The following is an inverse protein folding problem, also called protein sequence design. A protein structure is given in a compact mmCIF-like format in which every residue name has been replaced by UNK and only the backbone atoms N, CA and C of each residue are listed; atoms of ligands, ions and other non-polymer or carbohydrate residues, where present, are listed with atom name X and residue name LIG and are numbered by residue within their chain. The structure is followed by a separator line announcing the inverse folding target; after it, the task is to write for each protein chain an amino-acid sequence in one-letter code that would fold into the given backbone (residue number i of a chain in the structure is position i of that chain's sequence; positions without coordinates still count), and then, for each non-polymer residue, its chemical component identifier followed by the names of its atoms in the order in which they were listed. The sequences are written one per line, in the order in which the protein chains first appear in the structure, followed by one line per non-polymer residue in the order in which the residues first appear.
data_IF_467955040157
#
_entry.id   IF_467955040157
#
_cell.length_a   1.000
_cell.length_b   1.000
_cell.length_c   1.000
_cell.angle_alpha   90.00
_cell.angle_beta   90.00
_cell.angle_gamma   90.00
#
_symmetry.space_group_name_H-M   'P 1'
#
loop_
_entity.id
_entity.type
_entity.pdbx_description
1 polymer ?
#
# COMPACT_ATOMS: atom_id res chain seq x y z
N UNK A 1 45.91 28.29 13.31
CA UNK A 1 46.61 27.04 12.54
C UNK A 1 45.34 26.54 11.54
N UNK A 2 44.71 27.23 11.80
CA UNK A 2 43.33 26.27 10.63
C UNK A 2 43.54 26.72 9.33
N UNK A 3 43.66 27.80 9.38
CA UNK A 3 43.72 28.83 8.19
C UNK A 3 44.47 28.30 7.09
N UNK A 4 45.56 28.07 7.35
CA UNK A 4 46.55 27.44 6.82
C UNK A 4 46.85 26.36 6.43
N UNK A 5 46.25 25.34 6.93
CA UNK A 5 45.59 24.35 6.72
C UNK A 5 44.61 23.87 5.19
N UNK A 6 43.19 25.18 5.75
CA UNK A 6 42.39 25.09 4.23
C UNK A 6 42.81 25.55 3.28
N UNK A 7 43.83 27.00 3.23
CA UNK A 7 44.64 27.37 1.76
C UNK A 7 45.51 25.94 1.32
N UNK A 8 46.25 25.19 1.89
CA UNK A 8 46.58 24.05 1.33
C UNK A 8 45.89 23.45 0.52
N UNK A 9 45.05 22.84 1.20
CA UNK A 9 44.12 21.88 0.71
C UNK A 9 43.44 22.54 -0.70
N UNK A 10 42.75 24.01 -0.57
CA UNK A 10 42.43 24.43 -2.02
C UNK A 10 43.67 24.15 -3.12
N UNK A 11 44.77 24.69 -2.48
CA UNK A 11 45.58 25.00 -3.92
C UNK A 11 45.89 23.52 -3.94
N UNK A 12 45.70 22.65 -3.52
CA UNK A 12 46.27 21.30 -3.83
C UNK A 12 45.07 20.19 -5.15
N UNK A 13 43.71 20.47 -4.37
CA UNK A 13 42.81 20.90 -4.87
C UNK A 13 42.83 21.25 -6.97
N UNK A 14 42.86 22.45 -6.65
CA UNK A 14 42.95 23.72 -7.57
C UNK A 14 44.27 22.47 -8.72
N UNK A 15 45.04 22.50 -8.39
CA UNK A 15 46.14 21.74 -8.77
C UNK A 15 45.72 20.11 -9.57
N UNK A 16 45.31 19.45 -8.69
CA UNK A 16 44.36 18.36 -9.27
C UNK A 16 43.34 18.52 -10.26
N UNK A 17 42.65 19.43 -10.29
CA UNK A 17 41.66 20.31 -11.16
C UNK A 17 42.64 20.58 -12.62
N UNK A 18 43.79 21.44 -12.24
CA UNK A 18 44.07 21.82 -13.51
C UNK A 18 45.01 20.47 -14.26
N UNK A 19 45.55 19.36 -13.77
CA UNK A 19 46.40 18.58 -13.76
C UNK A 19 44.85 18.02 -14.65
N UNK A 20 44.08 17.03 -13.89
CA UNK A 20 42.86 16.92 -14.82
C UNK A 20 42.29 17.54 -15.99
N UNK A 21 42.03 18.85 -16.28
CA UNK A 21 41.85 19.70 -17.35
C UNK A 21 43.05 19.56 -18.68
N UNK A 22 43.94 19.17 -17.89
CA UNK A 22 45.64 18.77 -18.99
C UNK A 22 45.30 17.69 -20.07
N UNK A 23 45.03 16.75 -18.82
CA UNK A 23 44.80 15.20 -19.39
C UNK A 23 43.69 14.73 -20.23
N UNK A 24 42.50 16.13 -20.08
CA UNK A 24 41.35 15.38 -20.63
C UNK A 24 41.57 16.22 -22.27
N UNK A 25 42.16 17.88 -21.67
CA UNK A 25 42.66 18.57 -23.44
C UNK A 25 43.62 17.53 -23.90
N UNK A 26 44.82 16.92 -23.49
CA UNK A 26 45.34 16.11 -24.62
C UNK A 26 44.69 14.36 -25.17
N UNK A 27 43.71 14.46 -24.24
CA UNK A 27 43.05 12.97 -25.07
C UNK A 27 41.58 13.24 -25.89
N UNK A 28 41.36 15.12 -26.09
CA UNK A 28 40.84 15.71 -26.57
C UNK A 28 41.26 15.54 -28.06
N UNK A 29 42.57 16.67 -28.18
CA UNK A 29 43.31 16.29 -29.34
C UNK A 29 43.93 15.08 -29.58
N UNK A 30 44.34 14.29 -28.70
CA UNK A 30 44.78 12.64 -29.63
C UNK A 30 43.16 12.43 -30.11
N UNK A 31 42.19 12.12 -29.93
CA UNK A 31 41.14 12.10 -30.21
C UNK A 31 40.60 12.76 -31.52
N UNK A 32 40.72 13.79 -31.49
CA UNK A 32 40.85 14.71 -32.99
C UNK A 32 41.82 14.21 -34.27
N UNK A 33 43.12 13.77 -33.88
CA UNK A 33 44.03 13.21 -34.45
C UNK A 33 43.56 12.44 -34.65
N UNK A 34 42.97 11.57 -34.46
CA UNK A 34 42.25 9.73 -34.65
C UNK A 34 41.43 10.10 -35.40
N UNK A 35 40.74 11.14 -35.47
CA UNK A 35 39.53 11.84 -36.54
C UNK A 35 39.80 12.20 -37.67
N UNK A 36 41.25 12.86 -37.68
CA UNK A 36 41.55 13.12 -38.76
C UNK A 36 41.82 12.16 -39.90
N UNK A 37 43.12 10.99 -39.26
CA UNK A 37 43.39 9.81 -39.91
C UNK A 37 42.42 9.29 -40.36
N UNK A 38 41.50 8.96 -39.73
CA UNK A 38 40.14 7.78 -39.97
C UNK A 38 39.23 9.05 -41.46
N UNK A 39 38.85 10.33 -41.46
CA UNK A 39 38.56 11.10 -42.66
C UNK A 39 39.49 11.12 -43.42
N UNK A 40 40.89 11.03 -43.77
CA UNK A 40 41.71 10.98 -44.50
C UNK A 40 42.00 9.37 -44.97
N UNK A 41 41.65 8.55 -44.23
CA UNK A 41 41.54 7.07 -44.66
C UNK A 41 39.77 6.52 -45.57
N UNK A 42 39.02 7.45 -44.96
CA UNK A 42 37.86 7.62 -45.46
C UNK A 42 37.57 7.86 -46.99
N UNK A 43 38.54 9.42 -47.13
CA UNK A 43 38.50 10.02 -48.47
C UNK A 43 39.20 9.25 -49.73
N UNK A 44 40.56 8.60 -48.95
CA UNK A 44 41.01 7.28 -49.82
C UNK A 44 40.28 6.38 -49.86
N UNK A 45 39.58 5.96 -49.28
CA UNK A 45 38.45 4.59 -49.93
C UNK A 45 37.65 5.24 -50.73
N UNK A 46 36.95 6.24 -50.53
CA UNK A 46 36.12 6.78 -51.38
C UNK A 46 36.04 7.37 -52.50
N UNK A 47 37.77 7.88 -53.25
CA UNK A 47 38.52 8.16 -53.96
C UNK A 47 38.45 6.82 -55.28
N UNK A 48 38.08 5.59 -55.03
CA UNK A 48 38.34 4.76 -55.25
C UNK A 48 36.77 4.43 -56.13
N UNK A 49 36.97 4.69 -57.19
CA UNK A 49 35.45 4.57 -57.80
C UNK A 49 34.41 3.13 -57.44
N UNK A 50 33.55 3.49 -56.99
CA UNK A 50 32.14 2.63 -57.26
C UNK A 50 31.30 2.59 -55.71
N UNK A 51 31.07 4.15 -55.49
CA UNK A 51 30.26 4.28 -54.49
C UNK A 51 29.37 5.78 -54.38
N UNK A 52 28.33 5.22 -54.06
CA UNK A 52 26.71 6.20 -54.51
C UNK A 52 27.79 7.50 -53.81
N UNK A 53 27.55 8.71 -54.17
CA UNK A 53 27.81 10.30 -53.81
C UNK A 53 27.48 10.89 -52.72
N UNK A 54 28.92 10.17 -51.96
CA UNK A 54 29.20 11.25 -50.48
C UNK A 54 29.23 12.31 -50.01
N UNK A 55 29.35 12.76 -51.42
CA UNK A 55 29.61 14.28 -51.41
C UNK A 55 28.42 15.12 -50.79
N UNK A 56 27.17 14.64 -50.59
CA UNK A 56 26.16 15.08 -49.49
C UNK A 56 26.09 15.16 -48.15
N UNK A 57 27.62 13.87 -47.88
CA UNK A 57 27.56 14.02 -46.31
C UNK A 57 28.85 14.83 -45.98
N UNK A 58 30.11 15.49 -46.78
CA UNK A 58 30.74 16.13 -46.78
C UNK A 58 30.29 17.42 -46.54
N UNK A 59 29.21 18.07 -47.34
CA UNK A 59 28.55 19.49 -47.07
C UNK A 59 27.38 19.46 -46.12
N UNK A 60 27.31 18.83 -45.31
CA UNK A 60 26.74 18.82 -44.13
C UNK A 60 27.20 19.16 -43.11
N UNK A 61 26.66 20.30 -42.11
CA UNK A 61 27.43 21.52 -41.33
C UNK A 61 28.37 20.49 -39.78
N UNK A 62 29.05 20.81 -39.85
CA UNK A 62 29.98 20.02 -38.71
C UNK A 62 29.22 19.46 -37.04
N UNK A 63 28.52 20.23 -36.93
CA UNK A 63 27.83 20.48 -35.73
C UNK A 63 26.61 19.02 -35.92
N UNK A 64 26.40 19.25 -36.88
CA UNK A 64 25.24 18.00 -37.54
C UNK A 64 25.96 16.57 -37.23
N UNK A 65 27.14 16.79 -38.16
CA UNK A 65 28.08 15.53 -37.83
C UNK A 65 28.76 15.25 -36.08
N UNK A 66 29.07 15.99 -35.58
CA UNK A 66 29.36 16.17 -33.94
C UNK A 66 28.04 15.14 -33.49
N UNK A 67 26.59 15.64 -33.53
CA UNK A 67 25.45 15.13 -33.38
C UNK A 67 24.97 14.09 -33.30
N UNK A 68 25.35 13.50 -34.67
CA UNK A 68 24.83 12.04 -35.14
C UNK A 68 26.36 10.75 -34.40
N UNK A 69 27.61 11.92 -34.13
CA UNK A 69 28.64 10.92 -33.17
C UNK A 69 28.90 10.82 -32.21
N UNK A 70 28.30 11.98 -31.67
CA UNK A 70 27.58 12.23 -30.08
C UNK A 70 26.49 11.05 -29.76
N UNK A 71 25.44 10.91 -30.69
CA UNK A 71 24.27 10.07 -29.98
C UNK A 71 24.15 9.14 -31.85
N UNK A 72 24.73 8.46 -31.94
CA UNK A 72 24.85 7.53 -32.84
C UNK A 72 23.90 6.23 -32.64
N UNK A 73 22.74 6.49 -32.25
CA UNK A 73 21.63 5.51 -31.80
C UNK A 73 20.41 6.63 -31.62
N UNK A 74 19.29 6.63 -32.41
CA UNK A 74 18.01 7.56 -31.95
C UNK A 74 17.41 6.56 -31.47
N UNK A 75 17.33 6.49 -30.04
CA UNK A 75 16.45 5.74 -29.35
C UNK A 75 15.26 6.28 -29.25
N UNK A 76 14.19 5.66 -30.30
CA UNK A 76 12.48 5.94 -30.51
C UNK A 76 11.97 4.83 -29.08
N UNK A 77 11.70 5.74 -28.12
CA UNK A 77 11.14 5.59 -26.83
C UNK A 77 9.57 5.81 -27.01
N UNK A 78 9.33 4.18 -27.32
CA UNK A 78 7.60 3.96 -27.70
C UNK A 78 7.81 3.53 -25.75
N UNK A 79 6.77 4.66 -25.04
CA UNK A 79 6.45 4.47 -23.77
C UNK A 79 4.98 3.88 -23.89
N UNK A 80 5.07 2.67 -23.25
CA UNK A 80 3.77 1.52 -22.85
C UNK A 80 3.08 2.48 -21.71
N UNK A 81 3.63 2.93 -20.97
CA UNK A 81 2.56 3.88 -19.73
C UNK A 81 3.06 5.11 -19.92
N UNK A 82 2.94 6.41 -20.89
CA UNK A 82 2.78 7.62 -21.11
C UNK A 82 3.19 8.10 -19.86
N UNK A 83 3.98 8.93 -19.07
CA UNK A 83 3.71 9.68 -18.04
C UNK A 83 4.20 10.73 -17.62
N UNK A 84 3.15 11.93 -17.79
CA UNK A 84 3.79 13.45 -17.84
C UNK A 84 4.91 13.22 -17.40
N UNK A 85 5.01 13.20 -15.69
CA UNK A 85 5.70 13.72 -14.62
C UNK A 85 6.04 12.55 -13.59
N UNK A 86 7.13 12.63 -13.26
CA UNK A 86 7.40 12.44 -11.85
C UNK A 86 6.39 12.16 -10.79
N UNK A 87 5.95 12.94 -10.00
CA UNK A 87 4.56 13.08 -9.72
C UNK A 87 3.20 11.81 -10.13
N UNK A 88 2.56 12.00 -11.57
CA UNK A 88 1.75 10.98 -11.76
C UNK A 88 2.26 9.82 -11.88
N UNK A 89 3.53 9.38 -12.69
CA UNK A 89 4.57 8.07 -11.91
C UNK A 89 4.31 7.17 -10.88
N UNK A 90 4.55 8.18 -9.47
CA UNK A 90 4.80 7.70 -8.33
C UNK A 90 2.92 8.20 -7.16
N UNK A 91 2.28 8.33 -7.84
CA UNK A 91 0.84 8.84 -7.36
C UNK A 91 0.18 7.19 -7.12
N UNK A 92 -0.21 6.26 -7.97
CA UNK A 92 -0.85 4.98 -7.89
C UNK A 92 0.03 4.60 -6.49
N UNK A 93 1.41 4.26 -6.44
CA UNK A 93 1.88 4.28 -4.76
C UNK A 93 1.50 4.57 -3.71
N UNK A 94 1.62 6.28 -3.73
CA UNK A 94 1.00 6.82 -2.63
C UNK A 94 -0.51 6.97 -2.06
N UNK A 95 -1.26 7.02 -3.63
CA UNK A 95 -2.70 6.85 -3.35
C UNK A 95 -2.89 5.36 -2.72
N UNK A 96 -2.49 4.05 -3.02
CA UNK A 96 -2.86 2.92 -2.46
C UNK A 96 -2.21 2.70 -0.60
N UNK A 97 -1.20 3.67 -0.70
CA UNK A 97 -0.34 3.42 0.85
C UNK A 97 -1.21 4.52 1.45
N UNK A 98 -1.85 5.86 1.02
CA UNK A 98 -2.89 6.84 1.84
C UNK A 98 -4.18 5.45 2.39
N UNK A 99 -4.37 5.16 1.50
CA UNK A 99 -5.71 4.23 1.70
C UNK A 99 -5.50 3.33 2.98
N UNK A 100 -4.45 2.62 3.21
CA UNK A 100 -4.37 2.16 4.05
C UNK A 100 -3.84 2.34 5.27
N UNK A 101 -3.08 3.16 4.69
CA UNK A 101 -2.60 4.43 6.55
C UNK A 101 -4.07 4.68 7.35
N UNK A 102 -4.97 5.32 6.24
CA UNK A 102 -6.28 5.97 6.73
C UNK A 102 -7.16 4.63 7.21
N UNK A 103 -6.93 3.11 6.64
CA UNK A 103 -7.79 2.10 7.32
C UNK A 103 -7.21 1.46 9.03
N UNK A 104 -6.01 2.10 8.65
CA UNK A 104 -5.02 1.70 9.84
C UNK A 104 -6.11 2.72 11.00
N UNK A 105 -6.08 3.99 10.48
CA UNK A 105 -6.16 4.89 11.34
C UNK A 105 -7.84 5.03 12.12
N UNK A 106 -8.82 4.46 10.96
CA UNK A 106 -10.14 4.15 11.04
C UNK A 106 -10.48 3.41 12.35
N UNK A 107 -9.35 2.24 12.15
CA UNK A 107 -9.61 0.83 12.99
C UNK A 107 -8.58 1.21 14.68
N UNK A 108 -7.75 2.65 14.46
CA UNK A 108 -6.93 3.10 15.93
C UNK A 108 -8.75 3.78 16.56
N UNK A 109 -9.08 4.78 16.25
CA UNK A 109 -10.34 5.87 16.48
C UNK A 109 -11.22 4.99 16.97
N UNK A 110 -12.03 4.37 15.99
CA UNK A 110 -13.41 3.93 16.30
C UNK A 110 -13.06 2.35 17.01
N UNK A 111 -14.13 2.24 17.65
CA UNK A 111 -14.27 1.08 18.62
C UNK A 111 -14.53 0.08 17.60
N UNK A 112 -14.13 -1.36 17.36
CA UNK A 112 -14.27 -2.44 16.52
C UNK A 112 -15.00 -3.27 16.60
N UNK A 113 -15.46 -4.09 18.21
CA UNK A 113 -16.52 -4.39 18.74
C UNK A 113 -17.50 -3.89 19.04
N UNK A 114 -18.43 -3.90 18.71
CA UNK A 114 -19.84 -3.99 19.43
C UNK A 114 -19.96 -3.90 20.87
N UNK A 115 -20.26 -3.09 21.28
CA UNK A 115 -20.07 -2.92 23.19
C UNK A 115 -21.60 -3.73 23.30
N UNK A 116 -21.31 -4.52 25.07
CA UNK A 116 -22.60 -5.15 25.62
C UNK A 116 -23.95 -4.05 25.80
N UNK A 117 -23.70 -3.30 25.70
CA UNK A 117 -24.78 -2.14 25.66
C UNK A 117 -25.63 -1.84 24.62
N UNK A 118 -25.06 -1.91 23.39
CA UNK A 118 -25.46 -1.58 22.34
C UNK A 118 -25.96 -2.71 21.67
N UNK A 119 -25.22 -3.97 21.95
CA UNK A 119 -26.05 -5.62 21.89
C UNK A 119 -27.52 -5.93 22.26
N UNK A 120 -27.14 -5.19 23.86
CA UNK A 120 -28.72 -5.10 24.84
C UNK A 120 -29.99 -4.27 24.76
N UNK A 121 -29.34 -3.52 23.39
CA UNK A 121 -30.06 -2.67 22.79
C UNK A 121 -31.03 -2.88 21.62
N UNK A 122 -30.04 -3.96 20.87
CA UNK A 122 -30.40 -3.87 19.52
C UNK A 122 -31.55 -5.23 19.80
N UNK A 123 -30.88 -6.18 20.90
CA UNK A 123 -31.63 -7.42 21.34
C UNK A 123 -32.82 -6.76 22.13
N UNK A 124 -33.64 -5.33 22.23
CA UNK A 124 -34.17 -4.89 23.15
C UNK A 124 -34.39 -5.22 24.79
N UNK A 125 -33.48 -5.46 25.12
CA UNK A 125 -32.98 -5.97 26.37
C UNK A 125 -32.66 -4.76 27.13
N UNK A 126 -33.28 -4.25 27.69
CA UNK A 126 -33.49 -2.52 28.31
C UNK A 126 -31.97 -2.13 29.36
N UNK A 127 -31.52 -0.94 29.35
CA UNK A 127 -30.65 -0.56 30.05
C UNK A 127 -30.33 -1.00 30.67
N UNK A 128 -30.80 -1.73 31.66
CA UNK A 128 -30.38 -2.12 33.02
C UNK A 128 -29.92 -3.48 33.62
N UNK A 129 -29.25 -4.24 32.51
CA UNK A 129 -28.77 -5.73 32.72
C UNK A 129 -27.40 -5.17 31.55
N UNK A 130 -26.49 -5.27 32.64
CA UNK A 130 -25.07 -5.24 31.69
C UNK A 130 -24.94 -6.78 31.32
N UNK A 131 -25.04 -7.22 29.69
CA UNK A 131 -24.55 -7.96 29.18
C UNK A 131 -23.65 -9.21 29.47
N UNK A 132 -22.25 -8.68 30.16
CA UNK A 132 -21.51 -9.06 31.30
C UNK A 132 -21.52 -9.95 32.44
N UNK A 133 -22.87 -9.26 33.17
CA UNK A 133 -23.40 -10.12 34.29
C UNK A 133 -24.46 -11.09 33.99
N UNK A 134 -24.36 -12.17 33.47
CA UNK A 134 -25.62 -12.68 34.03
C UNK A 134 -25.63 -12.88 34.64
N UNK A 135 -26.94 -12.68 35.59
CA UNK A 135 -27.34 -12.74 37.07
C UNK A 135 -26.89 -14.20 37.25
N UNK A 136 -25.71 -14.23 37.83
CA UNK A 136 -25.00 -15.55 38.23
C UNK A 136 -25.59 -16.13 39.62
N UNK A 137 -25.14 -17.07 40.15
CA UNK A 137 -25.44 -17.66 41.30
C UNK A 137 -25.37 -16.60 42.30
N UNK A 138 -24.27 -15.58 41.99
CA UNK A 138 -23.91 -14.44 43.32
C UNK A 138 -25.36 -13.62 43.21
N UNK A 139 -25.81 -13.14 42.60
CA UNK A 139 -26.82 -12.09 42.23
C UNK A 139 -28.10 -12.63 43.02
N UNK A 140 -28.33 -13.84 42.72
CA UNK A 140 -29.32 -15.44 43.43
C UNK A 140 -29.07 -15.05 44.50
N UNK A 141 -28.10 -15.24 45.17
CA UNK A 141 -27.71 -14.99 46.22
C UNK A 141 -27.90 -14.00 47.36
N UNK A 142 -27.44 -13.06 46.94
CA UNK A 142 -27.48 -11.48 46.77
C UNK A 142 -29.34 -11.32 46.96
N UNK A 143 -29.93 -11.64 46.30
CA UNK A 143 -31.30 -11.52 46.26
C UNK A 143 -31.83 -12.40 47.63
N UNK A 144 -31.29 -13.38 47.69
CA UNK A 144 -31.75 -14.20 48.56
C UNK A 144 -31.42 -13.89 49.94
N UNK A 145 -30.50 -13.03 50.26
CA UNK A 145 -30.11 -12.91 51.41
C UNK A 145 -30.77 -11.61 51.84
N UNK A 146 -30.81 -10.93 51.12
CA UNK A 146 -31.47 -9.45 51.23
C UNK A 146 -33.57 -9.29 51.08
N UNK A 147 -34.20 -10.67 50.81
CA UNK A 147 -35.62 -10.52 50.03
C UNK A 147 -36.11 -11.87 50.75
N UNK A 148 -35.21 -12.62 50.65
CA UNK A 148 -36.06 -14.24 51.29
C UNK A 148 -35.59 -14.98 50.20
N UNK A 149 -35.57 -16.65 50.78
CA UNK A 149 -35.58 -17.29 49.42
C UNK A 149 -36.52 -17.44 48.20
N UNK A 150 -37.61 -16.67 48.24
CA UNK A 150 -38.56 -16.56 47.15
C UNK A 150 -37.94 -15.43 45.79
N UNK A 151 -37.07 -14.33 46.43
CA UNK A 151 -36.64 -13.60 45.83
C UNK A 151 -34.87 -14.23 44.94
N UNK A 152 -34.40 -15.48 45.49
CA UNK A 152 -33.71 -15.82 45.14
C UNK A 152 -34.26 -17.16 44.00
N UNK A 153 -35.48 -17.39 43.86
CA UNK A 153 -35.96 -18.65 42.72
C UNK A 153 -36.42 -17.69 42.11
N UNK A 154 -36.89 -16.15 42.31
CA UNK A 154 -37.31 -15.07 41.30
C UNK A 154 -36.39 -15.11 40.35
N UNK A 155 -35.37 -14.54 40.93
CA UNK A 155 -33.89 -14.61 40.19
C UNK A 155 -33.54 -15.39 38.75
N UNK A 156 -33.82 -16.98 39.58
CA UNK A 156 -33.06 -17.73 38.91
C UNK A 156 -34.56 -18.21 37.97
N UNK A 157 -35.61 -18.04 38.19
CA UNK A 157 -37.17 -18.30 37.47
C UNK A 157 -37.23 -16.95 36.68
N UNK A 158 -36.74 -15.86 36.56
CA UNK A 158 -37.41 -15.00 35.52
C UNK A 158 -36.21 -15.50 34.10
N UNK A 159 -37.52 -15.82 33.14
CA UNK A 159 -37.11 -15.93 32.26
C UNK A 159 -36.27 -14.19 31.49
N UNK A 160 -34.82 -14.52 30.94
CA UNK A 160 -34.47 -13.83 30.31
C UNK A 160 -35.49 -12.67 29.91
N UNK A 161 -35.56 -11.41 30.21
CA UNK A 161 -36.78 -10.26 29.37
C UNK A 161 -36.66 -11.08 27.99
N UNK A 162 -38.35 -10.95 27.60
CA UNK A 162 -38.54 -11.92 26.56
C UNK A 162 -38.36 -11.33 25.22
N UNK A 163 -37.52 -11.99 24.43
CA UNK A 163 -37.29 -11.59 23.02
C UNK A 163 -38.04 -11.37 22.62
N UNK A 164 -38.14 -10.87 21.46
CA UNK A 164 -39.20 -11.25 20.09
C UNK A 164 -38.62 -11.86 19.34
N UNK A 165 -38.92 -13.35 18.93
CA UNK A 165 -38.20 -13.93 18.15
C UNK A 165 -36.68 -14.69 18.26
N UNK A 166 -36.16 -15.14 17.86
CA UNK A 166 -35.39 -16.69 18.00
C UNK A 166 -33.90 -15.66 18.09
N UNK A 167 -33.27 -14.41 17.61
CA UNK A 167 -32.53 -14.05 17.32
C UNK A 167 -32.52 -13.34 19.20
N UNK A 168 -33.43 -13.02 19.67
CA UNK A 168 -33.48 -12.72 21.26
C UNK A 168 -33.02 -13.75 22.11
N UNK A 169 -33.43 -14.98 22.14
CA UNK A 169 -33.48 -16.29 22.67
C UNK A 169 -31.75 -16.69 22.67
N UNK A 170 -31.02 -16.43 21.38
CA UNK A 170 -29.36 -16.94 21.25
C UNK A 170 -28.94 -16.07 20.83
N UNK A 171 -28.82 -14.66 21.12
CA UNK A 171 -28.10 -13.46 20.84
C UNK A 171 -28.22 -12.83 19.60
N UNK A 172 -26.72 -12.04 19.31
CA UNK A 172 -26.45 -11.79 17.51
C UNK A 172 -25.56 -12.76 17.21
N UNK A 173 -26.01 -13.35 16.04
CA UNK A 173 -25.18 -14.15 15.30
C UNK A 173 -23.58 -13.24 14.63
N UNK A 174 -22.07 -14.45 15.23
CA UNK A 174 -21.46 -13.76 15.25
C UNK A 174 -20.77 -12.72 13.34
N UNK A 175 -21.54 -13.87 12.74
CA UNK A 175 -21.77 -12.49 11.00
C UNK A 175 -22.38 -11.30 11.04
N UNK A 176 -23.72 -11.27 11.99
CA UNK A 176 -24.48 -10.23 12.11
C UNK A 176 -23.83 -9.18 12.76
N UNK A 177 -23.01 -9.37 13.79
CA UNK A 177 -21.99 -8.26 14.45
C UNK A 177 -20.89 -8.45 13.84
N UNK A 178 -20.48 -9.10 12.97
CA UNK A 178 -19.21 -8.31 11.91
C UNK A 178 -19.79 -7.62 10.98
N UNK A 179 -20.55 -8.11 10.13
CA UNK A 179 -21.16 -7.25 8.70
C UNK A 179 -21.57 -5.82 9.55
N UNK A 180 -22.51 -5.73 10.16
CA UNK A 180 -22.72 -4.26 11.05
C UNK A 180 -22.13 -3.32 11.47
N UNK A 181 -21.30 -4.28 12.00
CA UNK A 181 -20.26 -3.25 12.75
C UNK A 181 -18.77 -2.59 11.54
N UNK A 182 -18.18 -3.74 10.50
CA UNK A 182 -18.07 -3.43 9.05
C UNK A 182 -18.34 -2.65 8.44
N UNK A 183 -20.43 -2.49 8.06
CA UNK A 183 -20.56 -1.62 7.18
C UNK A 183 -20.50 -0.14 7.73
N UNK A 184 -19.69 0.55 8.44
CA UNK A 184 -19.51 1.49 9.15
C UNK A 184 -18.01 1.65 8.61
N UNK A 185 -17.05 1.08 8.82
CA UNK A 185 -15.99 0.83 8.31
C UNK A 185 -16.11 0.98 6.97
N UNK A 186 -16.59 0.19 6.37
CA UNK A 186 -16.64 0.09 4.82
C UNK A 186 -17.26 1.27 4.00
N UNK A 187 -18.41 2.10 5.26
CA UNK A 187 -18.33 3.55 4.67
C UNK A 187 -17.49 4.55 4.86
N UNK A 188 -16.77 4.93 5.66
CA UNK A 188 -15.98 5.26 5.69
C UNK A 188 -14.81 5.24 4.78
N UNK A 189 -14.25 4.11 5.09
CA UNK A 189 -12.89 3.79 4.10
C UNK A 189 -13.65 4.11 2.56
N UNK A 190 -15.11 4.05 1.84
CA UNK A 190 -15.14 4.25 0.61
C UNK A 190 -15.21 5.87 0.42
N UNK A 191 -15.18 6.77 1.55
CA UNK A 191 -15.72 8.02 1.77
C UNK A 191 -14.15 8.74 1.36
N UNK A 192 -13.14 8.28 2.51
CA UNK A 192 -11.71 8.28 2.44
C UNK A 192 -11.02 7.62 1.46
N UNK A 193 -11.01 6.51 0.71
CA UNK A 193 -11.21 6.15 -0.74
C UNK A 193 -11.09 7.74 -2.06
N UNK A 194 -12.74 7.70 -1.76
CA UNK A 194 -13.47 8.61 -2.99
C UNK A 194 -12.14 9.95 -2.66
N UNK A 195 -12.15 10.53 -1.29
CA UNK A 195 -11.61 11.66 -1.19
C UNK A 195 -10.00 11.80 -1.22
N UNK A 196 -9.40 10.67 -1.36
CA UNK A 196 -7.97 10.45 -1.71
C UNK A 196 -8.01 10.69 -3.23
N UNK A 197 -8.61 9.81 -3.89
CA UNK A 197 -8.83 9.84 -5.50
C UNK A 197 -8.81 11.01 -6.68
N UNK A 198 -10.13 11.90 -5.52
CA UNK A 198 -11.03 12.92 -6.27
C UNK A 198 -9.41 14.10 -5.82
N UNK A 199 -8.54 13.81 -4.68
CA UNK A 199 -7.66 14.98 -4.06
C UNK A 199 -6.31 15.05 -4.97
N UNK A 200 -5.96 13.47 -5.48
CA UNK A 200 -4.86 13.23 -6.69
C UNK A 200 -5.34 13.87 -7.85
N UNK A 201 -6.52 13.81 -8.65
CA UNK A 201 -7.19 14.33 -9.26
C UNK A 201 -7.17 15.97 -9.67
N UNK A 202 -7.92 16.52 -8.70
CA UNK A 202 -8.05 17.67 -8.39
C UNK A 202 -7.29 18.69 -8.10
N UNK A 203 -6.80 18.21 -7.17
CA UNK A 203 -5.65 19.17 -6.11
C UNK A 203 -3.86 18.76 -6.79
N UNK A 204 -3.76 17.62 -7.11
CA UNK A 204 -2.45 17.11 -7.52
C UNK A 204 -2.33 17.53 -9.27
N UNK A 205 -3.75 17.07 -9.61
CA UNK A 205 -3.62 17.84 -11.36
C UNK A 205 -2.84 16.37 -11.64
N UNK A 206 -3.23 15.37 -11.42
CA UNK A 206 -2.24 13.85 -12.08
C UNK A 206 -3.00 13.61 -13.29
N UNK A 207 -2.14 12.89 -14.29
CA UNK A 207 -2.42 12.77 -15.37
C UNK A 207 -3.27 11.32 -15.56
N UNK A 208 -4.33 11.40 -15.45
CA UNK A 208 -5.32 10.30 -15.75
C UNK A 208 -6.00 10.40 -16.64
N UNK A 209 -6.07 9.27 -17.31
CA UNK A 209 -7.08 8.50 -18.96
C UNK A 209 -8.19 8.42 -18.85
N UNK A 210 -8.55 7.37 -17.39
CA UNK A 210 -9.72 6.88 -16.92
C UNK A 210 -9.66 7.27 -15.75
N UNK A 211 -10.68 8.46 -15.44
CA UNK A 211 -10.79 8.85 -14.51
C UNK A 211 -11.84 8.07 -13.53
N UNK A 212 -13.21 7.32 -13.81
CA UNK A 212 -14.03 6.05 -13.11
C UNK A 212 -13.39 5.09 -12.92
N UNK A 213 -12.40 4.69 -13.83
CA UNK A 213 -11.32 3.72 -13.77
C UNK A 213 -10.56 3.55 -12.41
N UNK A 214 -9.77 4.68 -12.31
CA UNK A 214 -8.85 5.26 -11.34
C UNK A 214 -9.54 5.22 -9.92
N UNK A 215 -11.02 5.26 -9.76
CA UNK A 215 -11.48 5.95 -8.80
C UNK A 215 -12.73 4.42 -8.34
N UNK A 216 -12.83 3.62 -8.83
CA UNK A 216 -12.99 2.31 -8.72
C UNK A 216 -11.98 1.12 -8.22
N UNK A 217 -10.54 1.96 -8.88
CA UNK A 217 -9.48 0.96 -7.72
C UNK A 217 -9.77 1.86 -6.36
N UNK A 218 -9.25 2.78 -6.33
CA UNK A 218 -9.34 3.41 -4.97
C UNK A 218 -10.45 2.78 -3.97
N UNK A 219 -11.61 2.77 -4.73
CA UNK A 219 -13.00 2.19 -3.71
C UNK A 219 -13.02 0.48 -3.30
N UNK A 220 -12.20 -0.07 -4.46
CA UNK A 220 -11.66 -1.61 -4.35
C UNK A 220 -10.69 -1.68 -2.97
N UNK A 221 -9.54 -0.93 -3.35
CA UNK A 221 -8.35 -0.55 -2.58
C UNK A 221 -9.25 -0.49 -0.62
N UNK A 222 -10.08 0.54 -1.09
CA UNK A 222 -10.60 1.08 0.51
C UNK A 222 -11.13 0.16 1.06
N UNK A 223 -11.87 -0.78 0.22
CA UNK A 223 -13.07 -2.02 0.66
C UNK A 223 -12.21 -3.22 1.41
N UNK A 224 -11.14 -3.55 0.47
CA UNK A 224 -10.34 -4.92 0.73
C UNK A 224 -9.33 -4.55 2.17
N UNK A 225 -8.62 -3.13 2.13
CA UNK A 225 -7.60 -3.12 3.01
C UNK A 225 -8.42 -2.66 4.15
N UNK A 226 -9.80 -1.75 4.44
CA UNK A 226 -10.50 -1.91 5.72
C UNK A 226 -11.01 -3.23 6.14
N UNK A 227 -11.44 -4.30 5.19
CA UNK A 227 -11.89 -5.30 5.55
C UNK A 227 -11.05 -5.91 6.27
N UNK A 228 -9.19 -5.80 5.61
CA UNK A 228 -8.33 -7.01 6.24
C UNK A 228 -8.08 -6.66 7.71
N UNK A 229 -7.86 -5.24 7.25
CA UNK A 229 -7.32 -4.67 8.97
C UNK A 229 -8.53 -4.37 10.54
N UNK A 230 -9.42 -4.51 9.40
CA UNK A 230 -10.63 -4.34 10.32
C UNK A 230 -10.85 -5.81 11.14
N UNK A 231 -10.69 -6.93 10.31
CA UNK A 231 -10.77 -8.19 10.73
C UNK A 231 -9.79 -8.96 11.35
N UNK A 232 -8.41 -8.66 11.15
CA UNK A 232 -7.13 -8.56 11.81
C UNK A 232 -7.52 -7.67 13.43
N UNK A 233 -7.94 -6.82 13.75
CA UNK A 233 -8.33 -6.43 14.73
C UNK A 233 -9.76 -6.44 15.82
N UNK A 234 -10.17 -6.91 14.90
CA UNK A 234 -11.30 -8.16 15.54
C UNK A 234 -11.16 -9.30 16.09
N UNK A 235 -9.93 -9.84 15.34
CA UNK A 235 -9.50 -11.55 15.83
C UNK A 235 -8.72 -11.35 16.32
N UNK A 236 -7.66 -10.19 16.61
CA UNK A 236 -6.35 -10.32 17.68
C UNK A 236 -6.31 -9.14 18.71
N UNK A 237 -7.23 -8.11 18.23
CA UNK A 237 -7.28 -7.10 19.31
C UNK A 237 -5.89 -6.18 19.11
N UNK A 238 -5.22 -5.68 19.80
CA UNK A 238 -4.52 -4.71 19.82
C UNK A 238 -3.22 -5.14 19.30
N UNK A 239 -2.89 -6.44 18.97
CA UNK A 239 -1.97 -7.67 18.37
C UNK A 239 -2.38 -7.37 16.53
N UNK A 240 -3.56 -7.07 16.19
CA UNK A 240 -4.18 -7.54 14.74
C UNK A 240 -3.63 -5.67 14.13
N UNK A 241 -3.61 -4.85 15.16
CA UNK A 241 -3.28 -3.63 15.18
C UNK A 241 -1.82 -3.48 14.33
N UNK A 242 -0.92 -4.06 15.19
CA UNK A 242 0.60 -4.25 14.99
C UNK A 242 1.14 -5.13 13.93
N UNK A 243 0.36 -6.39 13.68
CA UNK A 243 0.46 -7.03 12.66
C UNK A 243 -0.04 -6.24 11.56
N UNK A 244 -1.26 -5.50 11.36
CA UNK A 244 -1.56 -4.08 9.82
C UNK A 244 -0.73 -2.95 9.46
N UNK A 245 0.64 -2.80 10.88
CA UNK A 245 1.67 -2.09 10.69
C UNK A 245 2.46 -2.79 9.94
N UNK A 246 2.59 -3.99 10.86
CA UNK A 246 4.11 -4.68 9.76
C UNK A 246 3.78 -4.98 8.27
N UNK A 247 2.25 -5.47 8.24
CA UNK A 247 1.95 -5.50 6.52
C UNK A 247 2.29 -4.34 6.08
N UNK A 248 2.26 -3.06 6.58
CA UNK A 248 2.44 -2.31 5.75
C UNK A 248 3.72 -2.11 5.29
N UNK A 249 4.63 -2.21 6.27
CA UNK A 249 6.22 -2.09 6.00
C UNK A 249 6.56 -2.88 4.97
N UNK A 250 6.41 -4.57 5.20
CA UNK A 250 6.15 -5.35 4.18
C UNK A 250 5.53 -4.75 2.35
N UNK A 251 4.78 -4.28 2.72
CA UNK A 251 3.81 -4.16 1.46
C UNK A 251 4.38 -3.25 0.74
N UNK A 252 4.97 -1.57 1.48
CA UNK A 252 5.88 -0.47 1.04
C UNK A 252 7.08 -1.37 0.53
N UNK A 253 7.67 -2.18 0.93
CA UNK A 253 9.38 -2.42 0.50
C UNK A 253 9.15 -3.68 -0.60
N UNK A 254 7.83 -4.50 -0.87
CA UNK A 254 8.19 -5.29 -1.97
C UNK A 254 6.73 -4.89 -2.44
N UNK A 255 6.46 -4.19 -3.26
CA UNK A 255 5.33 -3.25 -4.03
C UNK A 255 5.74 -3.45 -5.42
N UNK A 256 6.81 -3.05 -5.46
CA UNK A 256 7.37 -2.21 -6.35
C UNK A 256 6.97 -1.25 -7.11
N UNK A 257 6.36 -0.26 -6.19
CA UNK A 257 6.12 1.00 -6.61
C UNK A 257 6.61 2.02 -7.08
N UNK A 258 7.90 1.75 -5.93
CA UNK A 258 9.03 2.84 -6.20
C UNK A 258 10.39 2.68 -6.86
N UNK A 259 10.46 0.99 -6.64
CA UNK A 259 11.24 0.07 -7.61
C UNK A 259 10.94 -0.68 -8.28
N UNK A 260 11.51 -1.33 -9.37
CA UNK A 260 11.19 -2.01 -10.03
C UNK A 260 11.50 -3.96 -9.04
N UNK A 261 10.68 -4.71 -9.10
CA UNK A 261 10.46 -5.92 -8.53
C UNK A 261 12.14 -6.67 -8.56
N UNK A 262 12.46 -6.69 -9.82
CA UNK A 262 13.73 -7.26 -10.03
C UNK A 262 14.88 -6.73 -9.21
N UNK A 263 14.94 -5.35 -8.80
CA UNK A 263 15.80 -4.99 -8.11
C UNK A 263 16.18 -5.69 -6.69
N UNK A 264 14.58 -5.62 -6.04
CA UNK A 264 14.49 -6.18 -5.08
C UNK A 264 15.64 -7.62 -4.63
N UNK A 265 15.86 -8.05 -3.08
CA UNK A 265 16.09 -9.14 -2.89
C UNK A 265 14.95 -10.41 -3.24
N UNK A 266 15.43 -11.49 -3.23
CA UNK A 266 14.70 -12.91 -3.94
C UNK A 266 13.40 -13.07 -2.84
N UNK A 267 13.64 -12.49 -1.30
CA UNK A 267 12.74 -12.88 -0.66
C UNK A 267 11.18 -11.97 -0.96
N UNK A 268 11.99 -10.28 -1.40
CA UNK A 268 10.52 -9.82 -1.65
C UNK A 268 9.74 -10.06 -3.26
N UNK A 269 11.04 -10.49 -3.97
CA UNK A 269 10.19 -10.92 -5.27
C UNK A 269 9.37 -12.34 -5.16
N UNK A 270 9.63 -12.84 -4.22
CA UNK A 270 8.81 -14.41 -4.12
C UNK A 270 7.29 -13.81 -2.83
N UNK A 271 7.58 -12.97 -2.70
CA UNK A 271 6.57 -12.44 -1.35
C UNK A 271 5.87 -11.62 -2.42
N UNK A 272 5.99 -10.82 -2.91
CA UNK A 272 5.46 -9.73 -3.45
C UNK A 272 3.95 -10.00 -4.51
N UNK A 273 4.20 -11.08 -4.92
CA UNK A 273 2.83 -11.89 -5.36
C UNK A 273 1.70 -12.32 -4.29
N UNK A 274 2.16 -12.35 -2.88
CA UNK A 274 1.16 -12.32 -1.55
C UNK A 274 0.52 -10.93 -1.23
N UNK A 275 1.16 -9.85 -1.79
CA UNK A 275 0.65 -8.91 -1.22
C UNK A 275 -0.18 -7.87 -2.01
N UNK A 276 -1.04 -6.73 -1.70
CA UNK A 276 -2.03 -6.55 -2.14
C UNK A 276 -1.74 -5.14 -2.73
N UNK A 277 -1.10 -4.27 -2.26
CA UNK A 277 -0.15 -3.08 -3.02
C UNK A 277 0.55 -3.60 -4.31
N UNK A 278 0.98 -4.31 -4.69
CA UNK A 278 1.20 -4.65 -5.91
C UNK A 278 0.04 -5.26 -7.19
N UNK A 279 -1.06 -5.06 -7.02
CA UNK A 279 -2.22 -5.57 -8.04
C UNK A 279 -3.07 -3.84 -7.56
N UNK A 280 -3.27 -3.25 -6.49
CA UNK A 280 -3.62 -2.19 -5.79
C UNK A 280 -2.72 -0.95 -7.24
N UNK A 281 -1.46 -1.30 -7.07
CA UNK A 281 -0.31 -0.39 -8.00
C UNK A 281 -0.40 -0.38 -9.40
N UNK A 282 -0.70 -1.64 -10.04
CA UNK A 282 -1.00 -1.88 -11.10
C UNK A 282 -2.22 -1.68 -12.23
N UNK A 283 -3.12 -1.74 -11.25
CA UNK A 283 -4.75 -1.77 -11.32
C UNK A 283 -4.67 0.14 -11.79
N UNK A 284 -3.99 0.84 -11.03
CA UNK A 284 -4.06 2.38 -11.13
C UNK A 284 -3.60 2.94 -11.74
N UNK A 285 -2.25 2.61 -12.44
CA UNK A 285 -1.34 2.57 -13.69
C UNK A 285 -1.81 2.58 -14.69
N UNK A 286 -3.05 1.33 -14.94
CA UNK A 286 -3.58 0.93 -16.20
C UNK A 286 -4.65 1.91 -16.48
N UNK A 287 -5.15 2.37 -15.17
CA UNK A 287 -5.93 3.74 -15.14
C UNK A 287 -5.67 5.02 -15.93
N UNK A 288 -4.57 5.02 -15.17
CA UNK A 288 -3.42 6.70 -15.17
C UNK A 288 -3.28 6.87 -16.52
N UNK A 289 -2.51 5.93 -16.71
CA UNK A 289 -2.01 5.87 -18.37
C UNK A 289 -1.97 5.37 -19.31
N UNK A 290 -3.75 4.36 -19.42
CA UNK A 290 -4.07 3.51 -20.22
C UNK A 290 -3.54 2.21 -20.08
N UNK A 291 -4.66 1.30 -20.53
CA UNK A 291 -4.95 -0.38 -20.18
C UNK A 291 -3.95 -1.27 -21.37
N UNK A 292 -3.11 -2.09 -21.41
CA UNK A 292 -2.66 -3.08 -22.53
C UNK A 292 -3.51 -4.13 -22.48
N UNK A 293 -4.54 -4.55 -22.81
CA UNK A 293 -5.05 -5.35 -22.70
C UNK A 293 -6.18 -5.15 -21.75
N UNK A 294 -6.18 -6.69 -21.18
CA UNK A 294 -7.26 -7.32 -19.74
C UNK A 294 -6.14 -7.12 -18.84
N UNK A 295 -5.25 -6.04 -18.27
CA UNK A 295 -4.48 -6.11 -17.35
C UNK A 295 -5.54 -5.60 -16.02
N UNK A 296 -5.92 -4.30 -16.06
CA UNK A 296 -6.55 -3.89 -15.33
C UNK A 296 -7.92 -4.62 -14.63
N UNK A 297 -8.69 -5.06 -15.59
CA UNK A 297 -9.20 -6.28 -15.01
C UNK A 297 -8.39 -7.47 -14.18
N UNK A 298 -7.73 -8.32 -14.57
CA UNK A 298 -6.74 -9.23 -13.89
C UNK A 298 -6.39 -9.00 -12.74
N UNK A 299 -5.78 -7.32 -12.44
CA UNK A 299 -5.23 -6.94 -11.33
C UNK A 299 -6.52 -6.53 -10.37
N UNK A 300 -7.34 -5.91 -10.64
CA UNK A 300 -8.46 -5.79 -9.74
C UNK A 300 -9.31 -7.22 -9.49
N UNK A 301 -9.25 -8.11 -10.50
CA UNK A 301 -9.99 -9.59 -9.88
C UNK A 301 -9.20 -10.10 -8.56
N UNK A 302 -7.69 -10.20 -8.88
CA UNK A 302 -6.57 -10.31 -7.92
C UNK A 302 -6.32 -9.31 -6.69
N UNK A 303 -6.57 -8.27 -6.85
CA UNK A 303 -7.31 -7.94 -5.25
C UNK A 303 -8.56 -7.94 -4.94
N UNK A 304 -9.40 -8.40 -6.03
CA UNK A 304 -11.12 -8.87 -5.07
C UNK A 304 -10.64 -10.33 -4.42
N UNK A 305 -9.96 -11.10 -4.94
CA UNK A 305 -9.81 -12.43 -4.57
C UNK A 305 -8.98 -12.28 -3.07
N UNK A 306 -8.43 -11.29 -2.42
CA UNK A 306 -8.26 -11.19 -0.94
C UNK A 306 -9.43 -11.20 -0.37
N UNK A 307 -10.52 -10.45 -0.98
CA UNK A 307 -11.74 -10.78 0.44
C UNK A 307 -12.02 -11.79 0.53
N UNK A 308 -11.41 -13.25 -0.16
CA UNK A 308 -11.92 -14.70 0.37
C UNK A 308 -11.22 -14.60 1.72
N UNK A 309 -10.31 -14.93 1.53
CA UNK A 309 -9.10 -15.37 2.96
C UNK A 309 -9.91 -14.41 3.94
N UNK A 310 -9.68 -12.75 4.00
CA UNK A 310 -10.37 -11.93 4.76
C UNK A 310 -11.16 -12.50 5.46
N UNK A 311 -12.03 -12.41 4.80
CA UNK A 311 -13.94 -13.14 5.21
C UNK A 311 -13.79 -14.84 6.06
N UNK A 312 -12.69 -15.51 5.22
CA UNK A 312 -12.60 -16.72 6.09
C UNK A 312 -11.82 -16.82 7.39
N UNK A 313 -10.78 -16.02 7.79
CA UNK A 313 -10.30 -15.41 9.18
C UNK A 313 -11.58 -14.77 9.87
N UNK A 314 -11.87 -13.53 9.17
CA UNK A 314 -12.98 -13.02 10.22
C UNK A 314 -14.41 -13.99 10.53
N UNK A 315 -14.88 -14.37 9.62
CA UNK A 315 -16.33 -15.45 10.05
C UNK A 315 -15.82 -16.98 10.54
N UNK A 316 -14.70 -17.36 10.26
CA UNK A 316 -15.06 -18.89 10.21
C UNK A 316 -13.42 -19.02 11.63
N UNK A 317 -12.49 -18.36 11.04
CA UNK A 317 -11.37 -19.04 12.37
C UNK A 317 -11.39 -17.59 13.71
N UNK A 318 -11.87 -16.84 13.31
CA UNK A 318 -12.35 -15.41 14.87
C UNK A 318 -11.98 -16.24 15.86
N UNK A 319 -13.15 -17.69 15.88
CA UNK A 319 -13.27 -17.99 17.68
C UNK A 319 -12.06 -18.58 18.13
N UNK A 320 -11.44 -19.47 17.33
CA UNK A 320 -10.22 -20.28 17.64
C UNK A 320 -9.03 -19.53 17.67
N UNK A 321 -8.74 -18.18 16.95
CA UNK A 321 -8.23 -17.37 17.33
C UNK A 321 -8.25 -16.17 18.01
N UNK A 322 -9.22 -15.40 18.73
CA UNK A 322 -9.64 -15.09 20.02
C UNK A 322 -9.48 -15.77 21.29
N UNK A 323 -9.70 -17.35 21.43
CA UNK A 323 -9.26 -18.46 21.99
C UNK A 323 -7.96 -18.08 22.41
N UNK A 324 -6.60 -18.21 21.32
CA UNK A 324 -5.60 -18.15 21.23
C UNK A 324 -5.02 -16.71 21.79
N UNK A 325 -5.37 -15.79 21.14
CA UNK A 325 -5.26 -14.85 21.67
C UNK A 325 -5.24 -14.40 23.27
N UNK A 326 -6.32 -14.88 23.84
CA UNK A 326 -6.80 -14.77 24.88
C UNK A 326 -5.26 -15.77 25.95
N UNK A 327 -5.43 -16.87 25.09
CA UNK A 327 -4.34 -17.40 25.71
C UNK A 327 -3.36 -16.97 25.94
N UNK A 328 -2.59 -16.54 25.05
CA UNK A 328 -1.24 -15.69 24.83
C UNK A 328 -1.12 -14.39 25.72
N UNK A 329 -2.56 -14.11 25.83
CA UNK A 329 -2.64 -12.77 26.92
C UNK A 329 -2.33 -12.98 28.23
N UNK A 330 -3.05 -13.76 28.69
CA UNK A 330 -3.15 -14.33 29.84
C UNK A 330 -1.24 -15.09 30.13
N UNK A 331 -0.87 -15.80 29.45
CA UNK A 331 0.60 -15.93 29.66
C UNK A 331 1.49 -14.70 29.86
N UNK A 332 0.97 -13.71 29.33
CA UNK A 332 1.88 -12.55 28.84
C UNK A 332 2.06 -12.21 30.46
N UNK A 333 0.81 -11.93 30.80
CA UNK A 333 0.38 -11.20 31.91
C UNK A 333 0.99 -12.14 33.20
N UNK A 334 0.68 -13.24 33.42
CA UNK A 334 1.61 -14.27 34.16
C UNK A 334 3.10 -13.93 34.43
N UNK A 335 4.04 -14.03 33.10
CA UNK A 335 5.37 -13.11 33.33
C UNK A 335 5.76 -12.00 34.04
N UNK A 336 4.75 -11.22 34.00
CA UNK A 336 4.79 -9.74 34.46
C UNK A 336 5.59 -9.08 33.52
N UNK A 337 5.57 -9.20 32.13
CA UNK A 337 6.36 -8.03 31.23
C UNK A 337 5.51 -7.13 30.40
N UNK A 338 4.43 -7.14 31.16
CA UNK A 338 3.51 -5.92 31.19
C UNK A 338 3.16 -5.51 32.63
#
# INVERSE_FOLDING_TARGET
TSMSGLSGDITGSLSDVQSSLGDAATTLNASAEKLDSLNKQLTAVVGGSGMPDLSQITSTDPDSIATLLSAPVSVNRIALYPVANYGSAMTPFYTVLSIWVGAIILVAMMKVSVSDREKAKVLGLGETLPMGETMGVKDAVIAGRTAGPGAMLDVLRKPRPESPGNARRFGLHPYQEYFGRYAIFGAMALLQGTLVCLGDMFFLGVQCEHPLQFLMVGWLCALVFSLLIYTLTVSFGDIGKAIAVVLLVMQVAGSGGTFPIETLPPFFQTICKWLLFPYGVDAMHSAMAGSFGNEYWVSMGKLALFILPVLLLGLVLRKPVMRLNDWIIRNLESTKVM
#
